data_IF_763179568483
#
_entry.id   IF_763179568483
#
_cell.length_a   1.000
_cell.length_b   1.000
_cell.length_c   1.000
_cell.angle_alpha   90.00
_cell.angle_beta   90.00
_cell.angle_gamma   90.00
#
_symmetry.space_group_name_H-M   'P 1'
#
loop_
_entity.id
_entity.type
_entity.pdbx_description
1 polymer ?
#
# COMPACT_ATOMS: atom_id res chain seq x y z
N UNK A 1 21.22 19.62 -8.59
CA UNK A 1 20.53 18.33 -8.35
C UNK A 1 19.57 17.26 -7.32
N UNK A 2 20.27 17.72 -6.07
CA UNK A 2 18.63 17.35 -5.06
C UNK A 2 17.75 17.80 -4.96
N UNK A 3 17.13 19.36 -5.46
CA UNK A 3 16.17 19.68 -5.57
C UNK A 3 14.98 18.86 -7.08
N UNK A 4 15.79 18.24 -7.87
CA UNK A 4 15.47 17.86 -9.13
C UNK A 4 14.66 16.67 -9.41
N UNK A 5 15.65 15.63 -7.88
CA UNK A 5 15.39 14.15 -7.68
C UNK A 5 14.10 14.63 -6.77
N UNK A 6 14.00 15.19 -5.57
CA UNK A 6 13.04 15.36 -4.64
C UNK A 6 11.40 15.79 -5.43
N UNK A 7 11.58 16.72 -6.90
CA UNK A 7 11.01 16.70 -6.85
C UNK A 7 10.33 16.01 -8.17
N UNK A 8 10.65 15.13 -8.61
CA UNK A 8 10.59 13.92 -9.08
C UNK A 8 9.97 12.38 -8.92
N UNK A 9 9.67 12.37 -7.41
CA UNK A 9 9.41 12.00 -6.41
C UNK A 9 7.84 11.12 -6.94
N UNK A 10 7.23 10.00 -6.51
CA UNK A 10 5.96 9.82 -6.78
C UNK A 10 4.85 10.31 -5.81
N UNK A 11 5.86 11.34 -4.75
CA UNK A 11 4.13 11.73 -3.85
C UNK A 11 4.35 13.53 -4.25
N UNK A 12 3.04 13.88 -4.06
CA UNK A 12 3.19 15.76 -4.27
C UNK A 12 3.77 16.35 -3.07
N UNK A 13 4.48 17.25 -3.08
CA UNK A 13 5.09 18.12 -1.89
C UNK A 13 3.97 18.19 -0.27
N UNK A 14 4.75 17.66 0.42
CA UNK A 14 3.85 17.66 1.90
C UNK A 14 4.35 18.53 2.62
N UNK A 15 3.43 19.49 3.20
CA UNK A 15 3.69 20.52 4.44
C UNK A 15 4.24 20.29 5.66
N UNK A 16 4.85 20.83 6.24
CA UNK A 16 5.32 20.35 7.81
C UNK A 16 4.16 19.45 8.17
N UNK A 17 2.94 20.53 8.50
CA UNK A 17 1.90 19.52 9.47
C UNK A 17 1.62 18.78 8.75
N UNK A 18 1.08 18.31 7.73
CA UNK A 18 1.05 16.69 6.71
C UNK A 18 1.88 15.89 7.08
N UNK A 19 3.13 16.00 7.23
CA UNK A 19 4.40 15.60 7.51
C UNK A 19 4.21 15.20 9.33
N UNK A 20 3.61 15.84 9.78
CA UNK A 20 3.51 16.01 11.44
C UNK A 20 2.43 15.07 12.25
N UNK A 21 1.38 15.16 10.90
CA UNK A 21 -0.10 14.65 11.28
C UNK A 21 0.29 13.04 10.31
N UNK A 22 1.26 12.64 9.88
CA UNK A 22 1.54 11.58 9.46
C UNK A 22 2.50 10.59 10.21
N UNK A 23 3.40 11.48 10.83
CA UNK A 23 3.97 10.75 12.20
C UNK A 23 3.42 10.28 13.18
N UNK A 24 2.10 10.84 13.76
CA UNK A 24 1.58 11.05 14.85
C UNK A 24 0.80 9.99 15.01
N UNK A 25 -0.03 9.72 13.87
CA UNK A 25 -0.76 8.77 13.59
C UNK A 25 -0.23 7.18 13.52
N UNK A 26 1.23 7.25 12.90
CA UNK A 26 1.88 6.31 12.88
C UNK A 26 2.92 5.63 14.68
N UNK A 27 2.48 6.70 15.00
CA UNK A 27 3.10 6.50 16.71
C UNK A 27 3.04 5.61 16.98
N UNK A 28 1.83 4.74 16.94
CA UNK A 28 1.12 3.61 17.81
C UNK A 28 2.25 2.10 17.12
N UNK A 29 2.97 2.23 16.27
CA UNK A 29 3.44 0.70 15.24
C UNK A 29 4.86 0.94 15.78
N UNK A 30 5.53 2.04 16.11
CA UNK A 30 6.89 1.99 16.80
C UNK A 30 7.57 1.42 15.66
N UNK A 31 7.39 2.49 14.74
CA UNK A 31 7.97 2.04 13.15
C UNK A 31 9.46 3.24 13.35
N UNK A 32 10.54 2.82 12.75
CA UNK A 32 11.89 3.77 13.11
C UNK A 32 12.03 4.94 12.04
N UNK A 33 12.57 5.68 12.34
CA UNK A 33 13.29 7.08 11.55
C UNK A 33 13.08 6.76 10.27
N UNK A 34 13.82 5.84 9.45
CA UNK A 34 13.90 5.03 8.46
C UNK A 34 12.68 4.61 7.74
N UNK A 35 12.18 3.71 8.44
CA UNK A 35 10.89 3.26 8.12
C UNK A 35 10.05 4.49 7.54
N UNK A 36 9.69 5.08 8.52
CA UNK A 36 8.46 6.21 8.52
C UNK A 36 8.94 7.31 7.56
N UNK A 37 10.16 7.65 7.20
CA UNK A 37 10.99 7.83 5.66
C UNK A 37 10.55 7.47 4.70
N UNK A 38 10.60 5.93 4.65
CA UNK A 38 10.62 5.31 3.34
C UNK A 38 8.92 5.60 3.09
N UNK A 39 8.00 5.13 4.25
CA UNK A 39 6.57 5.08 3.78
C UNK A 39 6.40 6.05 3.71
N UNK A 40 7.07 7.77 3.71
CA UNK A 40 6.51 9.18 3.34
C UNK A 40 6.87 9.25 1.90
N UNK A 41 7.75 8.47 1.11
CA UNK A 41 8.64 8.90 0.19
C UNK A 41 8.22 8.17 -1.18
N UNK A 42 8.08 6.77 -0.72
CA UNK A 42 7.34 5.46 -1.02
C UNK A 42 5.83 5.77 -1.50
N UNK A 43 5.29 6.32 -0.26
CA UNK A 43 3.66 6.35 -0.01
C UNK A 43 3.08 4.87 -0.60
N UNK A 44 3.23 4.25 0.23
CA UNK A 44 2.81 2.18 -0.50
C UNK A 44 1.28 2.54 -0.47
N UNK A 45 0.66 1.68 -1.60
CA UNK A 45 -0.68 1.12 -1.59
C UNK A 45 -1.04 -0.13 -1.86
N UNK A 46 0.03 -1.18 -1.64
CA UNK A 46 -0.41 -2.35 -1.37
C UNK A 46 0.20 -3.22 -0.21
N UNK A 47 -0.03 -3.80 0.40
CA UNK A 47 0.52 -4.57 1.30
C UNK A 47 2.07 -4.91 1.59
N UNK A 48 2.36 -5.77 -0.18
CA UNK A 48 3.68 -6.09 0.14
C UNK A 48 4.62 -4.94 0.22
N UNK A 49 3.99 -4.27 -0.60
CA UNK A 49 5.21 -2.84 -0.11
C UNK A 49 5.35 -1.81 1.16
N UNK A 50 4.69 -2.19 1.69
CA UNK A 50 4.79 -2.05 3.28
C UNK A 50 5.60 -3.05 4.03
N UNK A 51 5.17 -4.53 3.78
CA UNK A 51 6.37 -5.47 3.83
C UNK A 51 8.08 -5.11 3.82
N UNK A 52 8.20 -4.75 1.94
CA UNK A 52 9.17 -3.99 1.96
C UNK A 52 10.00 -3.12 2.48
N UNK A 53 9.27 -2.35 3.33
CA UNK A 53 9.64 -1.09 3.81
C UNK A 53 9.70 -1.41 5.62
N UNK A 54 8.90 -2.40 5.80
CA UNK A 54 9.23 -3.10 7.94
C UNK A 54 9.64 -4.16 7.73
N UNK A 55 11.10 -3.90 8.41
CA UNK A 55 11.57 -4.89 8.58
C UNK A 55 10.63 -6.03 10.06
N UNK A 56 10.86 -7.38 9.57
CA UNK A 56 9.83 -8.52 10.46
C UNK A 56 8.70 -7.83 10.65
N UNK A 57 7.74 -7.56 9.39
CA UNK A 57 6.72 -6.53 9.29
C UNK A 57 5.34 -7.23 9.90
N UNK A 58 5.52 -8.76 9.58
CA UNK A 58 4.64 -10.16 10.13
C UNK A 58 4.37 -9.64 11.46
N UNK A 59 5.10 -10.07 12.21
CA UNK A 59 5.75 -10.24 13.68
C UNK A 59 5.23 -9.12 14.11
N UNK A 60 5.66 -7.90 13.70
CA UNK A 60 5.24 -6.60 14.58
C UNK A 60 4.40 -5.83 14.51
N UNK A 61 3.78 -5.98 13.39
CA UNK A 61 2.57 -5.03 13.12
C UNK A 61 1.10 -6.07 12.67
N UNK A 62 1.39 -7.30 12.02
CA UNK A 62 0.28 -8.24 11.91
C UNK A 62 -0.21 -7.77 10.54
N UNK A 63 -1.19 -8.51 10.34
CA UNK A 63 -2.67 -7.95 8.94
C UNK A 63 -3.02 -6.37 9.31
N UNK A 64 -3.62 -6.80 10.40
CA UNK A 64 -4.43 -5.05 11.19
C UNK A 64 -3.54 -4.21 10.56
N UNK A 65 -2.05 -4.64 11.68
CA UNK A 65 -1.38 -3.17 11.67
C UNK A 65 -0.79 -2.71 9.97
N UNK A 66 -0.44 -3.37 9.20
CA UNK A 66 -0.27 -3.58 7.69
C UNK A 66 -1.50 -2.54 7.65
N UNK A 67 -2.51 -3.12 7.34
CA UNK A 67 -3.81 -2.32 6.89
C UNK A 67 -4.16 -1.35 7.08
N UNK A 68 -3.93 -1.00 8.78
CA UNK A 68 -4.05 0.57 8.83
C UNK A 68 -2.92 0.81 8.73
N UNK A 69 -1.37 0.79 8.59
CA UNK A 69 -0.29 1.60 8.17
C UNK A 69 -0.59 2.20 6.53
N UNK A 70 -1.12 1.13 5.59
CA UNK A 70 -1.96 1.71 4.43
C UNK A 70 -2.80 2.73 4.53
N UNK A 71 -4.23 2.52 5.00
CA UNK A 71 -5.14 3.56 4.94
C UNK A 71 -4.16 4.89 6.08
N UNK A 72 -3.75 4.76 6.05
CA UNK A 72 -2.98 6.19 7.62
C UNK A 72 -2.36 6.67 6.08
N UNK A 73 -0.97 6.12 5.02
CA UNK A 73 -0.35 6.71 4.07
C UNK A 73 -1.41 7.07 3.31
N UNK A 74 -2.74 6.35 2.62
CA UNK A 74 -3.21 6.40 1.91
C UNK A 74 -4.64 8.09 2.08
N UNK A 75 -4.43 8.34 3.41
CA UNK A 75 -5.18 9.59 3.71
C UNK A 75 -4.56 10.88 3.78
N UNK A 76 -3.24 10.45 4.20
CA UNK A 76 -2.33 11.92 4.43
C UNK A 76 -1.54 12.26 3.32
N UNK A 77 -1.20 10.80 2.40
CA UNK A 77 -0.23 11.25 1.30
C UNK A 77 -0.36 11.11 -0.01
N UNK A 78 -0.98 12.31 -0.89
CA UNK A 78 -1.75 12.88 -1.98
C UNK A 78 -0.44 12.32 -3.26
N UNK A 79 -0.47 11.61 -4.21
CA UNK A 79 0.34 11.19 -5.18
C UNK A 79 -0.59 11.77 -7.35
N UNK A 80 0.21 12.41 -7.93
CA UNK A 80 0.11 12.92 -8.78
C UNK A 80 -1.20 11.75 -9.19
N UNK A 81 -2.45 12.39 -10.39
CA UNK A 81 -3.04 11.25 -10.74
C UNK A 81 -2.79 10.51 -11.85
N UNK A 82 -1.61 10.97 -12.62
CA UNK A 82 -0.96 10.06 -13.70
C UNK A 82 -0.54 8.69 -13.43
N UNK A 83 0.16 8.75 -12.07
CA UNK A 83 1.07 7.83 -11.58
C UNK A 83 -0.09 6.45 -10.89
N UNK A 84 -1.14 7.09 -10.24
CA UNK A 84 -2.41 6.46 -9.73
C UNK A 84 -3.25 5.73 -11.00
N UNK A 85 -2.95 6.03 -12.40
CA UNK A 85 -3.71 5.74 -13.30
C UNK A 85 -2.61 4.41 -13.60
N UNK A 86 -1.81 4.50 -13.86
CA UNK A 86 -0.62 3.33 -14.14
C UNK A 86 -0.70 2.32 -13.75
N UNK A 87 -0.69 1.99 -11.99
CA UNK A 87 -0.44 1.47 -10.78
C UNK A 87 -1.75 0.77 -10.64
N UNK A 88 -3.30 1.38 -11.11
CA UNK A 88 -4.29 0.66 -11.09
C UNK A 88 -4.44 -0.41 -12.35
N UNK A 89 -3.88 -0.15 -13.27
CA UNK A 89 -3.62 -1.01 -14.17
C UNK A 89 -2.89 -2.66 -13.75
N UNK A 90 -2.17 -2.55 -12.83
CA UNK A 90 -1.09 -4.02 -12.33
C UNK A 90 -1.77 -4.27 -11.18
N UNK A 91 -3.18 -4.11 -10.95
CA UNK A 91 -3.66 -4.79 -9.62
C UNK A 91 -4.88 -6.35 -10.17
N UNK A 92 -5.05 -6.41 -11.20
CA UNK A 92 -5.93 -7.07 -11.49
C UNK A 92 -5.26 -8.48 -12.81
N UNK A 93 -4.40 -9.51 -11.80
CA UNK A 93 -4.35 -10.31 -12.35
C UNK A 93 -4.21 -11.90 -11.09
N UNK A 94 -5.14 -12.90 -11.16
CA UNK A 94 -5.03 -13.89 -10.23
C UNK A 94 -6.55 -14.04 -9.42
N UNK A 95 -7.38 -14.57 -9.89
CA UNK A 95 -7.26 -15.91 -9.73
C UNK A 95 -7.92 -16.42 -11.08
N UNK A 96 -7.77 -17.47 -10.71
CA UNK A 96 -7.99 -18.97 -12.13
C UNK A 96 -8.96 -19.56 -12.47
N UNK A 97 -8.82 -20.01 -13.98
CA UNK A 97 -9.88 -20.47 -14.26
C UNK A 97 -9.86 -22.20 -14.07
N UNK A 98 -10.78 -23.22 -14.38
CA UNK A 98 -10.91 -24.21 -14.25
C UNK A 98 -11.20 -25.47 -13.01
N UNK A 99 -11.87 -26.13 -12.87
CA UNK A 99 -12.32 -27.27 -14.01
C UNK A 99 -13.94 -28.24 -13.19
N UNK A 100 -14.73 -28.53 -13.61
CA UNK A 100 -15.14 -28.93 -14.49
C UNK A 100 -16.58 -29.87 -14.84
N UNK A 101 -17.24 -29.93 -15.49
CA UNK A 101 -18.58 -30.94 -15.41
C UNK A 101 -18.50 -32.19 -15.63
N UNK A 102 -19.69 -32.71 -14.72
CA UNK A 102 -20.13 -34.28 -15.64
C UNK A 102 -21.04 -34.81 -14.50
N UNK A 103 -22.33 -35.27 -14.61
CA UNK A 103 -22.78 -36.10 -13.92
C UNK A 103 -24.40 -35.76 -13.91
N UNK A 104 -25.01 -36.17 -15.28
CA UNK A 104 -26.26 -36.08 -15.52
C UNK A 104 -27.03 -37.41 -14.65
N UNK A 105 -28.36 -36.88 -14.98
CA UNK A 105 -29.70 -38.10 -14.51
C UNK A 105 -31.05 -37.84 -14.68
N UNK A 106 -31.60 -37.78 -15.60
CA UNK A 106 -33.02 -37.58 -15.21
C UNK A 106 -33.78 -38.88 -15.02
N UNK A 107 -35.04 -38.91 -13.73
CA UNK A 107 -35.87 -39.70 -14.59
C UNK A 107 -37.40 -39.41 -13.32
N UNK A 108 -38.49 -39.48 -14.06
CA UNK A 108 -39.66 -38.98 -13.22
C UNK A 108 -40.42 -39.20 -12.62
N UNK A 109 -41.46 -39.00 -11.69
CA UNK A 109 -42.51 -39.50 -11.13
C UNK A 109 -43.30 -38.22 -11.20
#
# INVERSE_FOLDING_TARGET
>A
MAFQYLSSQPVLPLSSEQLQQFFDTLQAYRLTRGELLQLANLAPVTAVEVHLVVADCEARLGEAGVNAVLAAVAAQIARPPEEEAERAGEGEAGDGAGEGEEGGEGEGA
#
